data_IF_093751091544
#
_entry.id   IF_093751091544
#
_cell.length_a   1.000
_cell.length_b   1.000
_cell.length_c   1.000
_cell.angle_alpha   90.00
_cell.angle_beta   90.00
_cell.angle_gamma   90.00
#
_symmetry.space_group_name_H-M   'P 1'
#
loop_
_entity.id
_entity.type
_entity.pdbx_description
1 polymer ?
#
# COMPACT_ATOMS: atom_id res chain seq x y z
N UNK A 1 -39.54 10.07 -11.19
CA UNK A 1 -38.40 10.45 -11.70
C UNK A 1 -36.87 10.64 -10.92
N UNK A 2 -36.04 10.41 -10.40
CA UNK A 2 -35.55 10.60 -9.31
C UNK A 2 -33.83 10.73 -10.41
N UNK A 3 -33.86 12.67 -10.18
CA UNK A 3 -32.44 13.21 -10.29
C UNK A 3 -31.63 12.32 -9.42
N UNK A 4 -30.28 11.78 -10.65
CA UNK A 4 -29.63 10.91 -9.51
C UNK A 4 -28.50 12.38 -9.09
N UNK A 5 -28.51 13.29 -8.47
CA UNK A 5 -27.31 14.19 -7.90
C UNK A 5 -25.69 13.30 -8.17
N UNK A 6 -25.51 13.24 -9.04
CA UNK A 6 -24.02 12.98 -9.16
C UNK A 6 -23.33 13.70 -9.04
N UNK A 7 -22.82 14.24 -7.02
CA UNK A 7 -21.96 14.71 -6.79
C UNK A 7 -20.23 14.56 -7.23
N UNK A 8 -20.12 14.79 -8.27
CA UNK A 8 -18.51 13.96 -8.82
C UNK A 8 -17.90 15.56 -8.61
N UNK A 9 -17.08 15.56 -7.69
CA UNK A 9 -16.21 16.49 -7.35
C UNK A 9 -15.28 16.48 -8.65
N UNK A 10 -15.15 18.14 -9.04
CA UNK A 10 -14.68 18.00 -10.13
C UNK A 10 -13.21 17.89 -10.07
N UNK A 11 -12.46 17.03 -10.86
CA UNK A 11 -11.16 16.48 -11.25
C UNK A 11 -9.97 17.55 -10.98
N UNK A 12 -10.04 18.79 -10.89
CA UNK A 12 -9.43 19.97 -10.87
C UNK A 12 -8.82 19.66 -9.56
N UNK A 13 -10.14 19.83 -8.40
CA UNK A 13 -10.01 19.65 -7.12
C UNK A 13 -9.13 18.58 -6.35
N UNK A 14 -9.12 17.40 -7.11
CA UNK A 14 -9.18 16.20 -6.80
C UNK A 14 -7.31 16.11 -7.28
N UNK A 15 -6.72 16.76 -8.26
CA UNK A 15 -5.80 17.22 -8.88
C UNK A 15 -4.95 18.22 -8.08
N UNK A 16 -5.68 19.07 -7.53
CA UNK A 16 -4.85 20.63 -6.74
C UNK A 16 -5.08 19.95 -5.39
N UNK A 17 -5.94 18.94 -4.86
CA UNK A 17 -5.27 18.47 -3.56
C UNK A 17 -4.07 17.45 -2.75
N UNK A 18 -3.97 16.97 -4.23
CA UNK A 18 -2.93 16.16 -4.41
C UNK A 18 -1.51 17.03 -4.91
N UNK A 19 -2.03 17.79 -5.37
CA UNK A 19 -0.44 18.81 -5.66
C UNK A 19 -0.18 20.01 -5.18
N UNK A 20 -0.97 20.47 -4.51
CA UNK A 20 -0.65 21.79 -3.86
C UNK A 20 0.40 21.38 -2.48
N UNK A 21 0.78 20.29 -1.57
CA UNK A 21 1.70 20.18 -0.77
C UNK A 21 2.87 19.95 -1.28
N UNK A 22 3.02 18.93 -3.05
CA UNK A 22 4.72 19.13 -3.51
C UNK A 22 4.56 20.78 -3.88
N UNK A 23 3.81 21.83 -4.41
CA UNK A 23 4.16 22.92 -5.12
C UNK A 23 4.50 23.85 -3.67
N UNK A 24 4.07 23.79 -2.48
CA UNK A 24 4.10 24.49 -1.23
C UNK A 24 5.34 24.36 -0.85
N UNK A 25 5.83 22.82 -0.72
CA UNK A 25 6.97 22.50 -0.28
C UNK A 25 8.18 22.89 -1.39
N UNK A 26 7.88 22.71 -2.63
CA UNK A 26 8.89 23.35 -3.84
C UNK A 26 9.08 25.05 -3.29
N UNK A 27 7.90 25.44 -2.97
CA UNK A 27 8.01 26.90 -3.30
C UNK A 27 8.84 27.58 -1.28
N UNK A 28 8.30 26.45 -0.64
CA UNK A 28 9.34 26.74 0.54
C UNK A 28 10.89 26.51 0.45
N UNK A 29 11.03 25.32 -0.38
CA UNK A 29 12.64 24.91 -0.45
C UNK A 29 13.47 26.15 -1.37
N UNK A 30 12.54 26.80 -1.89
CA UNK A 30 12.98 27.62 -2.94
C UNK A 30 13.20 28.93 -2.17
N UNK A 31 12.47 29.17 -1.36
CA UNK A 31 12.55 30.40 -0.43
C UNK A 31 13.89 30.30 0.50
N UNK A 32 13.55 29.07 1.08
CA UNK A 32 14.82 28.60 2.36
C UNK A 32 16.06 28.69 1.49
N UNK A 33 15.91 28.53 0.49
CA UNK A 33 17.46 28.44 -0.47
C UNK A 33 18.08 29.66 -0.91
N UNK A 34 17.08 30.57 -0.60
CA UNK A 34 17.70 32.37 -1.15
C UNK A 34 18.31 32.58 -0.18
N UNK A 35 17.55 32.12 1.10
CA UNK A 35 17.84 32.80 2.19
C UNK A 35 18.81 32.31 2.59
N UNK A 36 20.13 31.31 1.93
CA UNK A 36 20.67 30.80 2.95
C UNK A 36 22.26 31.27 2.31
N UNK A 37 23.11 31.31 2.97
CA UNK A 37 24.85 31.77 2.74
C UNK A 37 25.33 31.03 1.74
N UNK A 38 26.00 31.15 1.02
CA UNK A 38 26.81 30.32 -0.65
C UNK A 38 27.52 29.15 0.20
N UNK A 39 27.98 28.92 1.31
CA UNK A 39 28.26 27.45 1.54
C UNK A 39 27.68 26.79 2.19
N UNK A 40 26.50 27.07 2.58
CA UNK A 40 25.36 26.52 2.91
C UNK A 40 23.84 25.66 2.49
N UNK A 41 24.63 26.28 1.09
CA UNK A 41 23.31 25.77 0.28
C UNK A 41 23.85 24.99 -0.42
N UNK A 42 24.81 24.60 -0.65
CA UNK A 42 25.26 22.88 -0.97
C UNK A 42 24.91 21.63 -0.49
N UNK A 43 25.00 22.26 1.34
CA UNK A 43 24.73 20.65 2.06
C UNK A 43 23.04 20.63 2.45
N UNK A 44 22.20 21.88 2.75
CA UNK A 44 21.01 21.93 2.91
C UNK A 44 20.05 21.11 1.35
N UNK A 45 21.04 21.69 0.28
CA UNK A 45 20.27 20.96 -0.69
C UNK A 45 20.27 19.68 -0.57
N UNK A 46 21.81 19.12 -0.68
CA UNK A 46 21.79 17.76 -0.79
C UNK A 46 21.01 16.77 0.15
N UNK A 47 20.81 17.55 1.57
CA UNK A 47 20.62 16.81 2.40
C UNK A 47 18.69 16.36 2.17
N UNK A 48 18.37 18.02 1.55
CA UNK A 48 17.01 17.64 1.25
C UNK A 48 16.52 16.66 0.01
N UNK A 49 17.38 16.98 -0.99
CA UNK A 49 17.23 16.12 -2.37
C UNK A 49 17.24 14.55 -1.95
N UNK A 50 18.47 14.20 -0.56
CA UNK A 50 18.40 13.34 -0.22
C UNK A 50 17.33 12.57 0.96
N UNK A 51 16.64 13.36 1.74
CA UNK A 51 15.21 12.98 2.18
C UNK A 51 14.38 13.09 1.36
N UNK A 52 14.38 13.58 0.56
CA UNK A 52 13.08 13.27 -0.51
C UNK A 52 13.14 12.78 -1.24
N UNK A 53 13.98 11.78 -1.67
CA UNK A 53 14.01 10.20 -1.98
C UNK A 53 14.14 9.15 -1.18
N UNK A 54 14.73 9.56 -0.19
CA UNK A 54 14.24 8.74 0.93
C UNK A 54 12.80 8.90 1.27
N UNK A 55 11.96 9.86 1.07
CA UNK A 55 10.42 9.90 1.67
C UNK A 55 9.83 8.65 0.35
N UNK A 56 10.10 8.69 -0.63
CA UNK A 56 9.68 7.89 -1.94
C UNK A 56 9.85 6.32 -1.26
N UNK A 57 10.43 6.37 -0.98
CA UNK A 57 11.27 4.86 -0.87
C UNK A 57 10.13 3.61 -0.34
N UNK A 58 9.31 4.20 0.66
CA UNK A 58 7.72 2.97 0.66
C UNK A 58 6.97 3.06 -0.56
N UNK A 59 7.10 3.63 -1.78
CA UNK A 59 6.21 3.64 -2.34
C UNK A 59 6.99 2.79 -3.60
N UNK A 60 8.41 2.88 -3.78
CA UNK A 60 9.20 1.84 -4.56
C UNK A 60 9.07 0.46 -3.61
N UNK A 61 9.25 0.27 -2.50
CA UNK A 61 9.26 -0.90 -1.71
C UNK A 61 7.56 -1.61 -2.19
N UNK A 62 6.46 -0.81 -2.31
CA UNK A 62 5.19 -1.50 -2.43
C UNK A 62 4.99 -2.19 -3.78
N UNK A 63 5.68 -1.09 -5.07
CA UNK A 63 5.79 -1.88 -6.54
C UNK A 63 6.72 -2.96 -6.40
N UNK A 64 7.43 -3.11 -6.00
CA UNK A 64 8.42 -3.95 -6.05
C UNK A 64 7.85 -5.58 -5.64
N UNK A 65 7.43 -5.13 -4.37
CA UNK A 65 6.76 -6.02 -3.41
C UNK A 65 5.79 -6.91 -4.24
N UNK A 66 4.48 -5.67 -4.87
CA UNK A 66 3.04 -5.99 -5.62
C UNK A 66 4.01 -6.92 -6.73
N UNK A 67 5.06 -6.64 -7.04
CA UNK A 67 5.53 -7.29 -8.63
C UNK A 67 5.99 -8.76 -8.45
N UNK A 68 7.19 -8.81 -7.14
CA UNK A 68 7.48 -10.27 -6.60
C UNK A 68 6.69 -11.31 -5.89
N UNK A 69 5.41 -10.57 -5.31
CA UNK A 69 4.17 -11.23 -4.11
C UNK A 69 3.45 -11.04 -4.68
N UNK A 70 2.88 -10.51 -5.58
CA UNK A 70 1.45 -10.26 -5.93
C UNK A 70 1.16 -11.51 -6.89
N UNK A 71 -0.22 -11.42 -6.82
CA UNK A 71 -1.49 -12.72 -7.45
C UNK A 71 -0.87 -12.93 -8.71
N UNK A 72 -0.21 -12.25 -9.73
CA UNK A 72 1.23 -12.68 -11.27
C UNK A 72 2.16 -13.03 -11.04
N UNK A 73 2.65 -12.84 -9.69
CA UNK A 73 4.07 -13.56 -9.71
C UNK A 73 3.82 -14.83 -9.90
N UNK A 74 5.14 -15.57 -10.30
CA UNK A 74 5.22 -17.26 -10.08
C UNK A 74 4.87 -17.80 -8.82
N UNK A 75 5.85 -17.05 -7.78
CA UNK A 75 5.25 -17.11 -6.51
C UNK A 75 4.10 -17.19 -5.84
N UNK A 76 3.50 -16.03 -6.42
CA UNK A 76 1.91 -15.64 -5.75
C UNK A 76 1.15 -16.75 -6.16
N UNK A 77 1.24 -17.00 -7.47
CA UNK A 77 0.39 -17.94 -8.00
C UNK A 77 0.91 -19.98 -7.39
N UNK A 78 1.73 -19.92 -7.34
CA UNK A 78 2.20 -21.24 -6.62
C UNK A 78 1.78 -21.13 -5.19
N UNK A 79 1.80 -20.32 -4.06
CA UNK A 79 1.40 -20.22 -2.66
C UNK A 79 -0.31 -19.60 -2.56
N UNK A 80 -0.83 -19.35 -3.75
CA UNK A 80 -2.54 -19.55 -4.32
C UNK A 80 -2.64 -20.95 -4.70
N UNK A 81 -2.11 -21.77 -5.34
CA UNK A 81 -2.61 -23.00 -5.71
C UNK A 81 -2.25 -23.96 -4.45
N UNK A 82 -1.29 -23.78 -3.62
CA UNK A 82 -0.61 -24.69 -2.61
C UNK A 82 -1.78 -24.20 -1.10
N UNK A 83 -2.21 -22.80 -1.42
CA UNK A 83 -3.31 -22.54 0.29
C UNK A 83 -4.60 -23.18 -0.40
N UNK A 84 -5.31 -23.79 -1.81
CA UNK A 84 -6.47 -23.73 -2.04
C UNK A 84 -5.91 -25.88 -2.14
N UNK A 85 -4.97 -25.89 -2.28
CA UNK A 85 -4.32 -27.61 -2.06
C UNK A 85 -4.38 -27.97 -0.69
N UNK A 86 -4.10 -27.42 0.40
CA UNK A 86 -3.74 -27.03 1.80
C UNK A 86 -5.24 -26.74 2.70
N UNK A 87 -6.30 -26.25 1.93
CA UNK A 87 -7.82 -25.87 2.48
C UNK A 87 -8.53 -27.31 1.26
N UNK A 88 -7.86 -27.58 0.81
CA UNK A 88 -8.78 -29.20 0.14
C UNK A 88 -8.59 -29.99 1.04
N UNK A 89 -7.38 -30.43 1.70
CA UNK A 89 -6.75 -31.25 2.46
C UNK A 89 -6.29 -31.07 3.80
N UNK A 90 -7.13 -29.84 4.44
CA UNK A 90 -6.99 -29.77 6.06
C UNK A 90 -7.75 -29.00 6.45
N UNK A 91 -8.97 -29.93 6.30
CA UNK A 91 -9.46 -29.69 8.01
C UNK A 91 -8.93 -30.86 8.63
N UNK A 92 -8.53 -30.56 9.40
CA UNK A 92 -8.35 -32.04 10.95
C UNK A 92 -10.17 -31.60 10.94
N UNK A 93 -9.82 -32.99 10.62
CA UNK A 93 -11.56 -33.49 11.12
C UNK A 93 -12.00 -33.82 12.77
N UNK A 94 -12.17 -32.17 12.74
CA UNK A 94 -13.28 -31.75 14.28
C UNK A 94 -14.41 -32.21 13.74
N UNK A 95 -14.82 -33.72 13.17
CA UNK A 95 -16.25 -34.17 13.26
C UNK A 95 -17.19 -34.26 14.48
N UNK A 96 -17.95 -32.33 14.28
CA UNK A 96 -19.01 -33.20 15.11
C UNK A 96 -19.85 -33.99 15.66
N UNK A 97 -19.96 -34.48 15.02
CA UNK A 97 -20.96 -35.77 14.59
C UNK A 97 -20.27 -37.28 15.73
N UNK A 98 -18.88 -37.21 15.37
CA UNK A 98 -18.09 -38.42 16.13
C UNK A 98 -17.59 -38.41 17.42
N UNK A 99 -17.78 -36.82 18.15
CA UNK A 99 -17.74 -36.31 19.32
C UNK A 99 -19.50 -36.94 19.88
N UNK A 100 -20.55 -36.42 19.30
CA UNK A 100 -21.57 -36.22 19.51
C UNK A 100 -22.17 -38.00 20.03
N UNK A 101 -21.75 -38.55 18.88
CA UNK A 101 -21.95 -40.29 18.82
C UNK A 101 -21.05 -40.59 19.87
N UNK A 102 -20.39 -39.87 20.63
CA UNK A 102 -18.88 -40.69 21.71
C UNK A 102 -20.17 -40.49 23.19
N UNK A 103 -20.39 -39.16 22.83
CA UNK A 103 -21.21 -38.71 24.06
C UNK A 103 -22.54 -39.38 24.08
N UNK A 104 -23.27 -39.95 23.33
CA UNK A 104 -24.51 -40.37 22.89
C UNK A 104 -24.00 -42.55 23.68
N UNK A 105 -23.09 -42.73 23.41
CA UNK A 105 -22.48 -43.72 23.89
C UNK A 105 -22.64 -44.98 22.67
N UNK A 106 -22.60 -44.38 21.87
CA UNK A 106 -23.01 -45.74 20.21
C UNK A 106 -21.76 -45.65 19.49
N UNK A 107 -20.43 -45.38 20.15
CA UNK A 107 -19.35 -45.82 19.61
C UNK A 107 -18.50 -45.97 21.16
#
# INVERSE_FOLDING_TARGET
MADEHTDTTPVWIETSALTAPALLGAAAGFLLGDLMHRGARRGVGIGLAAAGVAALLPFAFGGVKGLVTGPRSKLGVRRKIQRIRDAGIGTPDFDPVEEELREQGLL
#
